data_IF_975314629615
#
_entry.id   IF_975314629615
#
_cell.length_a   1.000
_cell.length_b   1.000
_cell.length_c   1.000
_cell.angle_alpha   90.00
_cell.angle_beta   90.00
_cell.angle_gamma   90.00
#
_symmetry.space_group_name_H-M   'P 1'
#
loop_
_entity.id
_entity.type
_entity.pdbx_description
1 polymer ?
#
# COMPACT_ATOMS: atom_id res chain seq x y z
N UNK A 1 -24.67 7.47 5.96
CA UNK A 1 -24.21 6.04 5.47
C UNK A 1 -22.64 5.57 5.79
N UNK A 2 -22.11 4.73 5.69
CA UNK A 2 -20.61 4.37 5.75
C UNK A 2 -20.05 3.95 4.77
N UNK A 3 -18.93 4.67 4.99
CA UNK A 3 -18.25 4.94 3.50
C UNK A 3 -16.80 4.52 3.56
N UNK A 4 -16.27 3.14 3.02
CA UNK A 4 -15.35 2.33 3.38
C UNK A 4 -14.03 3.37 2.19
N UNK A 5 -13.12 3.31 2.54
CA UNK A 5 -11.70 3.90 2.22
C UNK A 5 -10.54 2.89 2.08
N UNK A 6 -10.60 2.46 1.29
CA UNK A 6 -8.71 1.52 1.28
C UNK A 6 -7.49 2.24 1.10
N UNK A 7 -7.02 1.97 2.43
CA UNK A 7 -5.53 2.68 2.59
C UNK A 7 -4.44 1.95 1.60
N UNK A 8 -4.26 0.99 1.05
CA UNK A 8 -3.26 0.65 0.01
C UNK A 8 -3.32 0.24 -1.53
N UNK A 9 -2.30 1.15 -2.01
CA UNK A 9 -3.02 1.41 -3.40
C UNK A 9 -3.73 2.67 -3.94
N UNK A 10 -4.55 3.35 -2.47
CA UNK A 10 -5.30 4.13 -2.68
C UNK A 10 -5.25 5.50 -2.18
N UNK A 11 -4.88 5.47 -0.72
CA UNK A 11 -4.06 6.35 0.10
C UNK A 11 -2.34 6.33 0.20
N UNK A 12 -2.24 5.01 0.44
CA UNK A 12 -1.08 5.03 0.56
C UNK A 12 -0.38 4.44 -0.59
N UNK A 13 1.04 4.60 -1.16
CA UNK A 13 2.21 4.40 -2.11
C UNK A 13 2.55 2.96 -2.07
N UNK A 14 1.58 2.03 -1.46
CA UNK A 14 2.78 0.44 -1.42
C UNK A 14 3.85 0.26 -2.46
N UNK A 15 3.19 0.49 -3.77
CA UNK A 15 4.24 -0.04 -4.60
C UNK A 15 5.89 0.63 -4.96
N UNK A 16 5.45 2.10 -4.58
CA UNK A 16 6.71 2.72 -4.80
C UNK A 16 7.54 2.55 -3.36
N UNK A 17 6.99 2.07 -2.33
CA UNK A 17 7.67 2.24 -0.71
C UNK A 17 8.64 0.31 -1.68
N UNK A 18 7.43 -0.72 -1.56
CA UNK A 18 7.80 -1.91 -1.85
C UNK A 18 9.31 -1.90 -2.82
N UNK A 19 9.12 -0.85 -3.86
CA UNK A 19 10.00 -1.14 -5.54
C UNK A 19 11.26 -0.58 -4.75
N UNK A 20 11.30 0.35 -3.66
CA UNK A 20 12.49 0.73 -3.21
C UNK A 20 12.68 -0.06 -1.95
N UNK A 21 12.27 -1.38 -1.37
CA UNK A 21 12.86 -2.10 -0.23
C UNK A 21 13.81 -3.30 -1.26
N UNK A 22 12.92 -3.47 -2.91
CA UNK A 22 13.19 -4.85 -3.80
C UNK A 22 14.84 -4.29 -4.58
N UNK A 23 14.88 -2.75 -4.44
CA UNK A 23 16.16 -2.21 -5.22
C UNK A 23 17.14 -1.90 -4.33
N UNK A 24 17.30 -1.91 -2.93
CA UNK A 24 18.19 -1.92 -2.15
C UNK A 24 18.49 -3.16 -1.41
N UNK A 25 17.19 -4.09 -1.18
CA UNK A 25 17.89 -5.32 -0.26
C UNK A 25 18.09 -6.36 -1.56
N UNK A 26 17.44 -6.42 -2.53
CA UNK A 26 17.70 -7.46 -3.64
C UNK A 26 18.06 -7.00 -4.81
N UNK A 27 19.26 -5.91 -4.83
CA UNK A 27 19.61 -5.26 -6.28
C UNK A 27 19.56 -5.78 -7.90
N UNK A 28 19.65 -7.69 -8.13
CA UNK A 28 19.68 -8.21 -9.02
C UNK A 28 18.26 -8.60 -9.31
N UNK A 29 17.17 -8.41 -8.55
CA UNK A 29 15.63 -8.40 -9.07
C UNK A 29 15.38 -7.77 -9.73
N UNK A 30 14.23 -7.93 -10.79
CA UNK A 30 13.38 -7.00 -11.59
C UNK A 30 12.42 -6.88 -11.50
N UNK A 31 11.63 -6.11 -11.14
CA UNK A 31 10.36 -5.73 -10.73
C UNK A 31 9.70 -4.82 -12.01
N UNK A 32 8.54 -5.39 -12.77
CA UNK A 32 8.05 -4.42 -14.01
C UNK A 32 7.68 -2.78 -13.50
N UNK A 33 7.84 -2.30 -14.96
CA UNK A 33 7.57 -0.86 -14.51
C UNK A 33 6.20 -0.22 -13.96
N UNK A 34 5.19 -0.90 -14.74
CA UNK A 34 4.27 -0.80 -14.11
C UNK A 34 3.26 -2.43 -13.40
N UNK A 35 2.63 -2.22 -11.75
CA UNK A 35 2.33 -3.15 -11.62
C UNK A 35 0.60 -3.03 -11.72
N UNK A 36 0.43 -3.92 -12.30
CA UNK A 36 -1.73 -3.70 -13.09
C UNK A 36 -2.32 -4.83 -12.30
N UNK A 37 -1.56 -5.60 -11.62
CA UNK A 37 -2.46 -6.83 -10.89
C UNK A 37 -2.08 -7.08 -9.26
N UNK A 38 -3.50 -7.64 -8.65
CA UNK A 38 -3.02 -7.68 -7.27
C UNK A 38 -1.86 -9.32 -7.16
N UNK A 39 -1.57 -9.59 -8.03
CA UNK A 39 -0.62 -10.97 -8.39
C UNK A 39 0.84 -10.57 -8.95
N UNK A 40 1.41 -9.46 -8.50
CA UNK A 40 2.20 -9.12 -8.86
C UNK A 40 3.64 -9.46 -8.24
N UNK A 41 3.53 -10.20 -7.45
CA UNK A 41 4.28 -11.78 -7.26
C UNK A 41 5.06 -12.67 -8.07
N UNK A 42 4.03 -12.68 -9.02
CA UNK A 42 4.03 -13.29 -10.14
C UNK A 42 5.09 -13.37 -11.41
N UNK A 43 5.21 -11.74 -11.05
CA UNK A 43 5.89 -10.99 -12.37
C UNK A 43 7.32 -10.41 -11.91
N UNK A 44 8.00 -10.35 -10.54
CA UNK A 44 8.83 -10.29 -10.17
C UNK A 44 10.33 -11.12 -10.55
N UNK A 45 11.30 -10.95 -11.75
CA UNK A 45 11.91 -11.43 -11.80
C UNK A 45 13.02 -11.79 -10.74
N UNK A 46 14.07 -12.76 -10.63
CA UNK A 46 15.04 -13.04 -9.74
C UNK A 46 14.42 -13.11 -8.23
N UNK A 47 12.88 -13.03 -7.67
CA UNK A 47 12.69 -13.50 -6.68
C UNK A 47 11.47 -14.86 -6.31
N UNK A 48 11.19 -15.61 -5.86
CA UNK A 48 10.00 -16.15 -5.76
C UNK A 48 9.31 -15.88 -5.27
N UNK A 49 8.10 -16.18 -5.46
CA UNK A 49 6.57 -16.00 -5.40
C UNK A 49 6.76 -15.64 -3.40
N UNK A 50 7.45 -16.72 -2.89
CA UNK A 50 7.31 -16.80 -1.35
C UNK A 50 8.29 -15.69 -1.06
N UNK A 51 9.55 -15.52 -1.18
CA UNK A 51 10.21 -14.45 -1.03
C UNK A 51 9.43 -13.07 -1.57
N UNK A 52 8.70 -12.49 -2.52
CA UNK A 52 8.39 -11.44 -2.37
C UNK A 52 7.55 -11.33 -1.13
N UNK A 53 6.28 -12.06 -0.89
CA UNK A 53 5.74 -12.11 -0.04
C UNK A 53 6.25 -12.13 1.78
N UNK A 54 7.23 -12.73 1.70
CA UNK A 54 8.13 -12.38 2.60
C UNK A 54 8.79 -11.13 2.99
N UNK A 55 8.97 -10.47 2.12
CA UNK A 55 9.49 -9.27 2.21
C UNK A 55 8.25 -8.48 2.25
N UNK A 56 7.33 -8.03 1.73
CA UNK A 56 5.79 -7.09 2.41
C UNK A 56 5.27 -7.52 3.48
N UNK A 57 5.75 -8.67 3.86
CA UNK A 57 4.55 -9.33 5.04
C UNK A 57 5.45 -9.56 6.17
N UNK A 58 6.59 -9.84 5.94
CA UNK A 58 7.32 -9.83 7.11
C UNK A 58 8.31 -9.49 7.65
N UNK A 59 9.75 -9.26 7.25
CA UNK A 59 11.16 -8.40 6.73
C UNK A 59 10.70 -7.20 6.44
N UNK A 60 10.15 -6.45 5.96
CA UNK A 60 9.75 -4.98 5.41
C UNK A 60 8.92 -4.85 5.48
N UNK A 61 7.70 -5.13 6.45
CA UNK A 61 6.23 -4.55 6.24
C UNK A 61 6.28 -2.86 7.15
N UNK A 62 7.49 -3.01 7.96
CA UNK A 62 7.00 -1.53 8.20
C UNK A 62 7.71 -0.60 7.20
N UNK A 63 8.56 -1.11 6.68
CA UNK A 63 8.61 0.00 5.34
C UNK A 63 7.75 0.16 4.02
N UNK A 64 7.49 -1.44 4.04
CA UNK A 64 6.36 -0.85 2.90
C UNK A 64 5.18 -0.62 3.02
N UNK A 65 4.53 -0.47 4.95
CA UNK A 65 3.23 0.36 4.86
C UNK A 65 3.73 1.41 5.73
N UNK A 66 3.57 1.33 6.96
CA UNK A 66 4.01 2.46 7.81
C UNK A 66 5.02 3.41 7.08
N UNK A 67 5.97 2.82 6.86
CA UNK A 67 6.92 4.45 6.41
C UNK A 67 6.67 4.72 4.58
N UNK A 68 5.77 3.79 3.96
CA UNK A 68 4.89 4.30 2.81
C UNK A 68 4.50 5.76 2.81
N UNK A 69 4.69 6.41 1.34
CA UNK A 69 4.55 7.81 1.81
C UNK A 69 2.63 7.45 1.09
N UNK A 70 2.01 8.83 1.75
CA UNK A 70 0.50 8.72 0.96
C UNK A 70 0.97 9.56 -0.89
N UNK A 71 -0.37 8.79 -1.80
CA UNK A 71 0.18 9.76 -2.46
C UNK A 71 0.08 10.77 -2.65
N UNK A 72 0.40 11.93 -3.54
CA UNK A 72 0.31 13.32 -3.25
C UNK A 72 -0.79 13.81 -3.31
N UNK A 73 -2.20 13.69 -4.08
CA UNK A 73 -3.35 14.28 -3.80
C UNK A 73 -4.10 13.32 -2.74
N UNK A 74 -3.55 12.05 -2.02
CA UNK A 74 -4.31 11.66 -1.13
C UNK A 74 -5.00 12.52 0.32
N UNK A 75 -3.84 13.32 0.74
CA UNK A 75 -4.30 13.92 1.80
C UNK A 75 -5.27 14.81 1.52
N UNK A 76 -5.46 15.61 0.79
CA UNK A 76 -5.96 17.21 0.44
C UNK A 76 -7.76 16.23 -0.18
N UNK A 77 -7.56 15.20 -0.54
CA UNK A 77 -8.64 14.32 -1.41
C UNK A 77 -9.22 13.73 -0.38
N UNK A 78 -8.91 13.27 0.84
CA UNK A 78 -9.24 13.01 2.31
C UNK A 78 -10.03 14.08 2.71
N UNK A 79 -9.44 15.19 3.01
CA UNK A 79 -9.54 15.68 3.62
C UNK A 79 -11.00 16.28 2.90
N UNK A 80 -11.14 16.73 1.99
CA UNK A 80 -12.38 17.26 1.21
C UNK A 80 -13.50 16.04 1.52
N UNK A 81 -12.95 15.13 1.21
CA UNK A 81 -14.45 13.94 1.14
C UNK A 81 -14.85 13.97 3.09
N UNK A 82 -13.97 13.94 4.04
CA UNK A 82 -14.49 14.25 4.88
C UNK A 82 -14.98 15.75 5.49
N UNK A 83 -15.39 16.48 5.00
CA UNK A 83 -15.77 17.59 5.42
C UNK A 83 -17.45 17.43 4.20
N UNK A 84 -17.36 16.97 3.65
CA UNK A 84 -18.35 16.30 2.42
C UNK A 84 -19.34 15.61 3.00
N UNK A 85 -18.51 14.28 3.92
CA UNK A 85 -19.70 13.67 5.05
C UNK A 85 -19.75 13.81 5.64
N UNK A 86 -19.15 14.80 6.12
CA UNK A 86 -19.74 15.50 7.85
C UNK A 86 -20.95 16.10 7.59
N UNK A 87 -20.51 17.23 6.65
CA UNK A 87 -21.79 17.75 6.31
C UNK A 87 -23.22 17.06 5.27
N UNK A 88 -22.95 16.11 5.06
CA UNK A 88 -23.99 15.43 4.40
C UNK A 88 -24.52 14.27 5.28
N UNK A 89 -23.65 14.18 6.73
CA UNK A 89 -24.00 13.12 7.79
C UNK A 89 -23.57 11.65 7.51
N UNK A 90 -22.55 11.66 6.98
CA UNK A 90 -22.13 10.29 6.43
C UNK A 90 -20.75 10.38 7.59
N UNK A 91 -20.60 8.80 7.55
CA UNK A 91 -19.15 8.29 8.24
C UNK A 91 -18.19 7.66 7.37
N UNK A 92 -16.92 8.25 7.15
CA UNK A 92 -15.81 7.85 7.16
C UNK A 92 -15.25 6.60 7.38
N UNK A 93 -14.50 5.38 6.86
CA UNK A 93 -13.96 4.47 7.70
C UNK A 93 -12.92 4.00 6.75
N UNK A 94 -11.67 3.88 7.66
CA UNK A 94 -10.29 3.54 6.80
C UNK A 94 -10.42 2.14 6.80
N UNK A 95 -10.50 1.48 5.67
CA UNK A 95 -9.87 -0.15 5.76
C UNK A 95 -8.74 -0.46 5.08
N UNK A 96 -7.88 -0.87 5.87
CA UNK A 96 -6.94 -2.02 5.75
C UNK A 96 -6.58 -3.30 5.63
N UNK A 97 -6.23 -4.32 5.02
CA UNK A 97 -6.20 -5.53 5.35
C UNK A 97 -5.34 -6.24 6.21
N UNK A 98 -4.06 -5.03 6.58
CA UNK A 98 -2.76 -4.89 7.31
C UNK A 98 -3.03 -4.88 8.79
N UNK A 99 -4.68 -4.54 9.29
CA UNK A 99 -4.87 -4.33 10.49
C UNK A 99 -4.76 -5.56 11.28
N UNK A 100 -5.00 -6.57 10.49
CA UNK A 100 -4.72 -7.84 11.69
C UNK A 100 -3.35 -8.68 11.24
N UNK A 101 -2.50 -8.16 10.04
CA UNK A 101 -1.36 -9.27 9.89
C UNK A 101 0.13 -8.47 10.66
N UNK A 102 0.07 -7.11 10.28
CA UNK A 102 1.00 -6.79 11.24
C UNK A 102 1.19 -5.41 11.60
N UNK A 103 0.05 -4.18 11.80
CA UNK A 103 -0.50 -3.66 12.50
C UNK A 103 0.56 -2.37 12.36
N UNK A 104 1.02 -2.29 11.06
CA UNK A 104 1.53 -1.00 10.50
C UNK A 104 0.88 -0.03 9.44
N UNK A 105 -0.27 0.56 10.07
CA UNK A 105 -0.88 1.09 9.18
C UNK A 105 -1.30 2.39 9.23
#
# INVERSE_FOLDING_TARGET
>A
MRIGIDVDGVLRDFVTAFKGVVGQEYPNATIPEMISTWKFENDIIGLSREEVKEIYKEKFSKQCFQEALPFSEAVPTFWMLEKWAEREGHELIIVTSQIQQNRHY
#
